data_IF_186096420040
#
_entry.id   IF_186096420040
#
_cell.length_a   1.000
_cell.length_b   1.000
_cell.length_c   1.000
_cell.angle_alpha   90.00
_cell.angle_beta   90.00
_cell.angle_gamma   90.00
#
_symmetry.space_group_name_H-M   'P 1'
#
loop_
_entity.id
_entity.type
_entity.pdbx_description
1 polymer ?
#
# COMPACT_ATOMS: atom_id res chain seq x y z
N UNK A 1 -17.56 9.70 26.08
CA UNK A 1 -17.21 8.70 25.69
C UNK A 1 -16.78 8.84 24.20
N UNK A 2 -15.39 8.83 23.74
CA UNK A 2 -15.30 9.46 22.83
C UNK A 2 -15.04 8.43 21.69
N UNK A 3 -15.94 8.28 20.55
CA UNK A 3 -16.46 7.20 19.53
C UNK A 3 -15.58 7.13 18.20
N UNK A 4 -14.17 6.12 18.22
CA UNK A 4 -12.53 5.75 17.64
C UNK A 4 -13.04 5.08 16.55
N UNK A 5 -13.07 5.57 14.87
CA UNK A 5 -13.28 4.95 14.16
C UNK A 5 -11.47 4.70 13.69
N UNK A 6 -11.10 3.33 13.28
CA UNK A 6 -9.97 3.07 13.21
C UNK A 6 -10.14 2.73 11.61
N UNK A 7 -9.75 2.88 10.87
CA UNK A 7 -9.58 2.58 9.03
C UNK A 7 -7.58 2.15 8.60
N UNK A 8 -7.88 1.83 7.41
CA UNK A 8 -6.42 1.13 6.66
C UNK A 8 -6.06 2.09 5.44
N UNK A 9 -5.91 2.62 5.19
CA UNK A 9 -5.87 3.74 3.72
C UNK A 9 -7.03 4.17 3.48
N UNK A 10 -8.07 4.80 4.24
CA UNK A 10 -9.36 5.12 4.01
C UNK A 10 -9.58 6.07 4.69
N UNK A 11 -9.09 7.02 5.39
CA UNK A 11 -9.32 8.02 6.62
C UNK A 11 -9.63 9.64 6.33
N UNK A 12 -9.16 9.94 4.46
CA UNK A 12 -10.02 10.83 3.65
C UNK A 12 -11.11 10.62 3.47
N UNK A 13 -11.16 9.72 2.85
CA UNK A 13 -12.78 8.57 2.55
C UNK A 13 -13.64 8.68 3.41
N UNK A 14 -13.89 8.11 4.61
CA UNK A 14 -14.36 8.45 5.58
C UNK A 14 -14.37 9.67 6.26
N UNK A 15 -13.81 10.27 6.28
CA UNK A 15 -14.13 11.68 6.91
C UNK A 15 -14.83 12.46 5.46
N UNK A 16 -14.65 12.58 4.52
CA UNK A 16 -15.71 12.92 3.74
C UNK A 16 -16.88 12.26 3.64
N UNK A 17 -17.01 11.10 3.67
CA UNK A 17 -18.14 10.36 4.25
C UNK A 17 -19.11 10.63 5.40
N UNK A 18 -18.71 10.88 6.32
CA UNK A 18 -19.16 11.03 7.94
C UNK A 18 -19.28 12.59 7.85
N UNK A 19 -18.73 13.38 7.21
CA UNK A 19 -19.33 15.27 6.68
C UNK A 19 -20.25 15.06 6.26
N UNK A 20 -20.38 14.45 4.68
CA UNK A 20 -21.61 14.51 4.28
C UNK A 20 -22.81 13.65 4.85
N UNK A 21 -22.67 12.83 5.71
CA UNK A 21 -23.66 12.14 6.15
C UNK A 21 -24.03 13.38 7.50
N UNK A 22 -22.97 13.89 8.21
CA UNK A 22 -23.65 14.86 8.78
C UNK A 22 -24.23 16.00 8.65
N UNK A 23 -23.70 16.49 7.64
CA UNK A 23 -24.44 17.53 6.39
C UNK A 23 -25.86 17.59 6.01
N UNK A 24 -25.87 15.60 6.03
CA UNK A 24 -27.68 15.64 5.40
C UNK A 24 -28.45 15.01 6.77
N UNK A 25 -28.06 15.19 8.00
CA UNK A 25 -28.72 14.95 9.17
C UNK A 25 -28.82 16.16 10.21
N UNK A 26 -28.42 17.17 9.40
CA UNK A 26 -28.81 18.32 10.25
C UNK A 26 -30.47 18.52 9.92
N UNK A 27 -30.55 19.35 11.52
CA UNK A 27 -31.80 19.91 11.87
C UNK A 27 -32.82 20.42 11.23
N UNK A 28 -31.59 21.63 10.29
CA UNK A 28 -32.82 22.64 9.75
C UNK A 28 -32.95 22.32 8.06
N UNK A 29 -33.85 23.13 8.00
CA UNK A 29 -34.59 23.08 6.72
C UNK A 29 -33.49 22.72 5.33
N UNK A 30 -32.87 22.87 5.40
CA UNK A 30 -31.46 22.38 4.55
C UNK A 30 -31.19 20.84 4.82
N UNK A 31 -31.21 19.73 5.78
CA UNK A 31 -31.32 18.76 6.54
C UNK A 31 -32.32 17.85 5.78
N UNK A 32 -32.07 16.76 5.04
CA UNK A 32 -33.15 15.75 4.72
C UNK A 32 -33.66 14.91 5.52
N UNK A 33 -32.94 14.55 6.71
CA UNK A 33 -33.38 13.60 8.08
C UNK A 33 -35.27 13.97 8.50
N UNK A 34 -35.16 15.10 8.37
CA UNK A 34 -36.79 15.20 9.66
C UNK A 34 -37.72 14.92 7.72
N UNK A 35 -37.17 15.56 6.91
CA UNK A 35 -37.98 14.93 5.71
C UNK A 35 -38.51 13.80 5.57
N UNK A 36 -36.96 12.59 5.52
CA UNK A 36 -36.48 11.13 5.68
C UNK A 36 -37.68 10.90 6.28
N UNK A 37 -37.85 11.00 7.86
CA UNK A 37 -38.31 10.84 8.96
C UNK A 37 -40.38 11.09 8.83
N UNK A 38 -40.40 11.85 8.19
CA UNK A 38 -41.84 12.11 7.99
C UNK A 38 -42.08 11.09 6.62
N UNK A 39 -41.52 11.46 5.84
CA UNK A 39 -42.07 10.23 4.64
C UNK A 39 -41.80 8.45 5.04
N UNK A 40 -40.73 8.64 6.41
CA UNK A 40 -41.25 7.10 6.68
C UNK A 40 -42.33 6.51 7.53
N UNK A 41 -42.74 7.86 8.18
CA UNK A 41 -44.20 7.52 9.19
C UNK A 41 -45.38 7.68 8.25
N UNK A 42 -45.15 8.37 7.33
CA UNK A 42 -46.04 8.31 6.22
C UNK A 42 -46.45 6.78 5.59
N UNK A 43 -45.16 6.59 5.15
CA UNK A 43 -45.76 5.45 4.65
C UNK A 43 -45.46 4.06 5.06
N UNK A 44 -45.16 3.82 6.56
CA UNK A 44 -45.18 3.19 7.64
C UNK A 44 -46.48 3.12 8.24
N UNK A 45 -47.00 3.90 8.57
CA UNK A 45 -48.40 4.11 9.25
C UNK A 45 -49.65 3.69 7.59
N UNK A 46 -49.49 3.74 6.99
CA UNK A 46 -50.07 3.47 5.74
C UNK A 46 -49.87 1.55 5.93
N UNK A 47 -48.77 1.09 5.98
CA UNK A 47 -48.56 -0.21 5.54
C UNK A 47 -49.17 -1.09 6.94
N UNK A 48 -48.96 0.06 8.04
CA UNK A 48 -48.80 -0.94 9.44
C UNK A 48 -50.95 -0.84 9.50
N UNK A 49 -51.55 0.13 8.64
CA UNK A 49 -52.87 0.14 8.65
C UNK A 49 -53.76 -1.03 7.90
N UNK A 50 -52.60 -1.51 6.28
CA UNK A 50 -52.81 -2.15 5.90
C UNK A 50 -52.32 -3.78 6.39
N UNK A 51 -51.42 -4.20 7.07
CA UNK A 51 -51.05 -4.96 8.19
C UNK A 51 -52.30 -5.24 9.48
N UNK A 52 -52.98 -4.17 9.74
CA UNK A 52 -53.79 -4.33 11.05
C UNK A 52 -55.37 -4.85 10.44
N UNK A 53 -55.48 -4.50 9.46
CA UNK A 53 -56.61 -4.74 8.34
C UNK A 53 -56.79 -6.20 7.87
N UNK A 54 -55.21 -6.81 7.47
CA UNK A 54 -55.46 -8.44 7.18
C UNK A 54 -55.05 -9.29 8.45
N UNK A 55 -54.59 -8.99 9.14
CA UNK A 55 -54.67 -9.74 10.53
C UNK A 55 -55.53 -9.49 11.23
N UNK A 56 -55.92 -8.56 11.48
CA UNK A 56 -57.32 -8.59 12.53
C UNK A 56 -56.97 -8.30 13.94
N UNK A 57 -55.36 -7.73 13.88
CA UNK A 57 -54.69 -7.56 15.17
C UNK A 57 -54.14 -6.46 15.45
N UNK A 58 -54.90 -5.54 16.12
CA UNK A 58 -54.12 -4.34 16.85
C UNK A 58 -52.90 -3.96 17.19
N UNK A 59 -52.49 -4.89 18.02
CA UNK A 59 -51.20 -5.33 19.09
C UNK A 59 -50.24 -4.66 17.78
N UNK A 60 -49.89 -4.89 16.13
CA UNK A 60 -48.88 -5.18 15.46
C UNK A 60 -48.46 -3.36 15.10
N UNK A 61 -49.66 -2.33 15.52
CA UNK A 61 -49.45 -0.96 15.26
C UNK A 61 -49.39 -0.34 16.12
N UNK A 62 -49.33 -1.07 17.79
CA UNK A 62 -48.99 -0.49 18.63
C UNK A 62 -47.63 -1.09 18.87
N UNK A 63 -47.05 -2.47 18.45
CA UNK A 63 -45.42 -2.57 18.48
C UNK A 63 -44.56 -1.62 17.37
N UNK A 64 -45.64 -1.74 15.93
CA UNK A 64 -44.62 -0.51 15.16
C UNK A 64 -44.70 0.84 15.99
N UNK A 65 -45.82 1.46 16.65
CA UNK A 65 -45.68 2.80 17.61
C UNK A 65 -44.38 2.72 18.08
N UNK A 66 -44.55 1.40 18.81
CA UNK A 66 -43.56 2.03 20.73
C UNK A 66 -42.17 1.79 19.71
N UNK A 67 -42.08 1.18 18.75
CA UNK A 67 -40.18 0.68 17.61
C UNK A 67 -40.32 2.19 17.04
N UNK A 68 -40.79 2.90 16.35
CA UNK A 68 -40.75 4.46 16.02
C UNK A 68 -40.76 5.37 16.63
N UNK A 69 -40.78 5.04 18.10
CA UNK A 69 -41.30 6.06 18.99
C UNK A 69 -39.31 5.72 19.29
N UNK A 70 -39.47 4.50 19.37
CA UNK A 70 -37.83 4.38 20.07
C UNK A 70 -36.72 4.89 18.97
N UNK A 71 -36.78 4.05 17.82
CA UNK A 71 -36.28 4.25 16.40
C UNK A 71 -35.38 5.88 16.30
N UNK A 72 -36.43 6.87 16.17
CA UNK A 72 -36.35 8.64 15.85
C UNK A 72 -36.07 8.62 17.30
N UNK A 73 -36.37 8.52 17.93
CA UNK A 73 -35.73 9.45 19.83
C UNK A 73 -34.72 9.11 19.61
N UNK A 74 -34.02 7.45 19.83
CA UNK A 74 -32.91 6.90 20.68
C UNK A 74 -31.82 6.54 18.96
N UNK A 75 -32.31 6.57 18.10
CA UNK A 75 -31.39 5.94 17.32
C UNK A 75 -30.98 6.68 16.21
N UNK A 76 -31.67 7.56 15.73
CA UNK A 76 -31.62 8.79 14.47
C UNK A 76 -31.49 10.22 14.93
N UNK A 77 -32.19 10.67 16.37
CA UNK A 77 -32.44 12.32 16.43
C UNK A 77 -31.00 12.82 17.36
N UNK A 78 -30.59 11.76 18.44
CA UNK A 78 -29.15 12.28 18.95
C UNK A 78 -28.12 12.15 17.97
N UNK A 79 -27.08 12.72 18.26
CA UNK A 79 -25.91 13.18 17.23
C UNK A 79 -24.62 13.35 18.37
N UNK A 80 -23.43 12.65 17.47
CA UNK A 80 -22.46 12.90 18.30
C UNK A 80 -21.52 12.93 17.88
N UNK A 81 -19.81 12.97 18.15
CA UNK A 81 -18.53 13.40 17.47
C UNK A 81 -18.25 12.05 17.47
N UNK A 82 -17.32 11.92 16.13
CA UNK A 82 -16.36 10.71 16.27
C UNK A 82 -14.68 11.17 15.46
N UNK A 83 -13.99 10.59 16.38
CA UNK A 83 -12.66 10.54 15.28
C UNK A 83 -12.23 9.41 14.67
N UNK A 84 -11.72 9.91 13.19
CA UNK A 84 -11.85 8.74 12.73
C UNK A 84 -9.60 8.50 12.44
N UNK A 85 -9.35 7.77 12.82
CA UNK A 85 -7.87 7.70 12.56
C UNK A 85 -7.42 6.66 12.07
N UNK A 86 -6.45 7.02 11.14
CA UNK A 86 -6.03 6.04 10.00
C UNK A 86 -4.23 6.37 10.23
N UNK A 87 -3.80 5.17 10.73
CA UNK A 87 -2.32 4.89 11.17
C UNK A 87 -1.26 5.07 9.82
N UNK A 88 -1.78 4.33 8.66
CA UNK A 88 -1.32 4.50 7.69
C UNK A 88 -0.94 5.62 7.01
N UNK A 89 -1.83 6.94 7.28
CA UNK A 89 -1.72 8.18 6.21
C UNK A 89 -1.73 9.08 7.34
N UNK A 90 -1.70 8.66 8.64
CA UNK A 90 -1.48 9.33 9.90
C UNK A 90 -2.34 10.39 9.92
N UNK A 91 -3.50 10.30 9.13
CA UNK A 91 -4.73 11.06 9.54
C UNK A 91 -5.68 10.96 10.62
N UNK A 92 -5.65 12.20 11.29
CA UNK A 92 -6.85 12.34 12.52
C UNK A 92 -7.70 13.15 12.29
N UNK A 93 -9.04 12.81 11.96
CA UNK A 93 -9.60 13.78 11.71
C UNK A 93 -11.12 13.65 12.35
N UNK A 94 -11.96 15.35 13.10
CA UNK A 94 -12.41 14.76 13.73
C UNK A 94 -14.10 15.26 13.27
N UNK A 95 -15.23 14.65 13.27
CA UNK A 95 -15.96 15.11 12.62
C UNK A 95 -17.61 15.22 13.63
N UNK A 96 -18.46 16.35 13.17
CA UNK A 96 -19.25 16.46 14.40
C UNK A 96 -20.61 16.60 13.86
N UNK A 97 -21.52 16.00 14.62
CA UNK A 97 -22.89 15.93 14.47
C UNK A 97 -23.23 14.70 13.41
N UNK A 98 -22.10 13.30 13.75
CA UNK A 98 -23.03 12.42 13.26
C UNK A 98 -24.07 11.92 14.25
N UNK A 99 -24.88 10.79 13.68
CA UNK A 99 -26.23 10.34 14.43
C UNK A 99 -25.10 8.91 15.14
N UNK A 100 -25.94 9.29 16.56
CA UNK A 100 -25.42 8.20 17.62
C UNK A 100 -25.73 6.98 17.35
N UNK A 101 -26.36 6.57 16.62
CA UNK A 101 -26.67 5.17 16.53
C UNK A 101 -25.11 4.85 15.12
N UNK A 102 -25.01 5.40 14.21
CA UNK A 102 -24.10 4.93 13.47
C UNK A 102 -22.52 5.64 13.87
N UNK A 103 -22.83 6.39 14.63
CA UNK A 103 -21.55 6.73 15.95
C UNK A 103 -20.84 5.65 16.65
N UNK A 104 -21.82 4.91 17.52
CA UNK A 104 -21.70 4.00 18.24
C UNK A 104 -21.73 2.54 17.94
N UNK A 105 -22.20 2.27 16.66
CA UNK A 105 -22.26 0.94 16.36
C UNK A 105 -20.65 1.05 15.03
N UNK A 106 -20.63 2.25 14.56
CA UNK A 106 -19.27 1.88 13.31
C UNK A 106 -18.09 2.15 14.68
N UNK A 107 -17.69 3.16 15.62
CA UNK A 107 -17.10 3.21 16.57
C UNK A 107 -16.36 1.15 17.14
N UNK A 108 -17.48 1.09 17.71
CA UNK A 108 -17.71 -0.62 18.07
C UNK A 108 -17.24 -1.36 17.46
N UNK A 109 -17.52 -1.67 16.29
CA UNK A 109 -17.28 -2.26 15.25
C UNK A 109 -16.11 -2.47 14.57
N UNK A 110 -15.26 -1.29 14.62
CA UNK A 110 -14.50 -0.97 13.74
C UNK A 110 -13.04 -0.89 15.33
N UNK A 111 -13.42 -0.64 16.42
CA UNK A 111 -12.39 -1.60 17.69
C UNK A 111 -12.62 -2.98 17.91
N UNK A 112 -13.51 -3.54 17.31
CA UNK A 112 -13.71 -5.23 17.66
C UNK A 112 -12.48 -5.63 16.20
N UNK A 113 -13.00 -4.66 14.80
CA UNK A 113 -11.92 -5.63 14.11
C UNK A 113 -10.36 -5.07 13.96
N UNK A 114 -10.30 -4.15 14.66
CA UNK A 114 -8.79 -3.66 14.79
C UNK A 114 -8.07 -4.95 16.15
N UNK A 115 -9.07 -4.77 17.24
CA UNK A 115 -8.22 -5.85 17.98
C UNK A 115 -8.67 -7.44 17.53
N UNK A 116 -9.24 -8.04 16.67
CA UNK A 116 -9.30 -9.45 15.80
C UNK A 116 -8.13 -9.00 14.93
N UNK A 117 -8.01 -8.45 14.29
CA UNK A 117 -6.57 -7.96 13.74
C UNK A 117 -5.37 -7.79 14.42
N UNK A 118 -5.21 -7.11 15.30
CA UNK A 118 -4.08 -7.26 15.97
C UNK A 118 -3.59 -8.33 16.72
N UNK A 119 -5.21 -9.52 17.35
CA UNK A 119 -4.49 -10.75 17.47
C UNK A 119 -3.83 -12.10 16.57
N UNK A 120 -4.96 -11.43 15.69
CA UNK A 120 -4.67 -12.23 14.41
C UNK A 120 -3.50 -12.35 13.63
N UNK A 121 -2.37 -10.72 13.75
CA UNK A 121 -1.35 -10.53 13.89
C UNK A 121 -0.54 -11.34 14.74
N UNK A 122 -0.61 -10.92 16.00
CA UNK A 122 0.06 -11.50 16.71
C UNK A 122 0.36 -13.11 16.76
N UNK A 123 -0.24 -14.05 16.63
CA UNK A 123 -0.03 -15.78 15.93
C UNK A 123 0.31 -15.99 14.84
N UNK A 124 0.07 -15.05 13.77
CA UNK A 124 0.13 -15.14 12.22
C UNK A 124 1.52 -14.36 11.97
N UNK A 125 2.73 -14.45 12.64
CA UNK A 125 3.92 -13.58 12.40
C UNK A 125 5.01 -14.46 11.96
N UNK A 126 5.76 -14.16 11.29
CA UNK A 126 7.33 -14.46 11.38
C UNK A 126 8.40 -13.40 11.91
N UNK A 127 9.20 -14.31 12.60
CA UNK A 127 10.32 -13.33 13.31
C UNK A 127 10.64 -11.72 12.95
N UNK A 128 10.47 -11.52 11.15
CA UNK A 128 10.70 -10.29 10.50
C UNK A 128 9.47 -10.00 10.09
N UNK A 129 8.34 -10.08 10.62
CA UNK A 129 7.35 -9.62 9.83
C UNK A 129 6.92 -8.35 10.24
N UNK A 130 6.34 -7.62 9.10
CA UNK A 130 5.97 -6.38 9.03
C UNK A 130 4.38 -6.26 9.08
N UNK A 131 3.93 -5.65 10.12
CA UNK A 131 2.40 -5.84 10.74
C UNK A 131 1.65 -5.00 9.89
N UNK A 132 0.75 -6.09 9.05
CA UNK A 132 -0.23 -5.09 8.30
C UNK A 132 -0.60 -3.66 9.02
N UNK A 133 -1.11 -3.60 10.30
CA UNK A 133 -2.08 -2.23 10.88
C UNK A 133 -1.03 -1.31 10.94
N UNK A 134 0.31 -1.33 10.44
CA UNK A 134 1.29 -0.59 10.42
C UNK A 134 1.97 -0.06 8.96
N UNK A 135 1.95 -0.90 8.80
CA UNK A 135 2.92 -0.57 7.28
C UNK A 135 1.79 -1.12 5.77
N UNK A 136 0.15 -1.57 6.08
CA UNK A 136 -0.60 -2.28 5.37
C UNK A 136 0.03 -3.21 4.34
N UNK A 137 -0.68 -3.47 3.35
CA UNK A 137 -0.46 -4.77 2.85
C UNK A 137 0.96 -4.90 1.78
N UNK A 138 1.01 -5.98 1.90
CA UNK A 138 2.35 -6.46 0.98
C UNK A 138 3.49 -5.21 0.38
N UNK A 139 3.71 -4.39 1.97
CA UNK A 139 5.00 -2.99 2.04
C UNK A 139 6.27 -3.53 1.58
N UNK A 140 6.63 -4.44 2.21
CA UNK A 140 7.76 -4.95 1.88
C UNK A 140 8.36 -5.30 0.39
N UNK A 141 7.43 -6.16 -0.43
CA UNK A 141 7.37 -5.94 -1.71
C UNK A 141 7.39 -5.12 -2.94
N UNK A 142 6.32 -4.58 -2.34
CA UNK A 142 6.61 -2.93 -2.72
C UNK A 142 7.72 -2.14 -2.91
N UNK A 143 8.47 -2.17 -1.77
CA UNK A 143 9.12 -1.36 -1.27
C UNK A 143 10.67 -2.02 -2.06
N UNK A 144 11.01 -3.11 -2.34
CA UNK A 144 11.93 -4.01 -2.99
C UNK A 144 11.96 -3.93 -4.10
N UNK A 145 10.54 -3.87 -4.69
CA UNK A 145 10.46 -3.64 -6.50
C UNK A 145 10.44 -2.31 -6.92
N UNK A 146 10.18 -1.51 -5.91
CA UNK A 146 10.62 -0.13 -5.95
C UNK A 146 11.86 0.60 -6.23
N UNK A 147 12.53 -0.38 -4.81
CA UNK A 147 13.94 -0.45 -4.97
C UNK A 147 15.07 -1.03 -6.28
N UNK A 148 14.43 -2.10 -6.64
CA UNK A 148 15.08 -2.49 -7.80
C UNK A 148 14.64 -1.63 -9.36
N UNK A 149 14.02 -0.76 -9.11
CA UNK A 149 13.85 0.45 -10.55
C UNK A 149 14.67 1.66 -9.52
N UNK A 150 15.68 1.68 -9.08
CA UNK A 150 16.78 2.70 -8.88
C UNK A 150 17.42 2.76 -9.88
N UNK A 151 17.78 3.95 -10.17
CA UNK A 151 18.52 3.84 -11.43
C UNK A 151 19.57 5.78 -11.18
N UNK A 152 20.69 5.33 -11.38
CA UNK A 152 21.55 6.29 -11.57
C UNK A 152 20.97 7.33 -11.83
N UNK A 153 20.66 8.86 -11.57
CA UNK A 153 19.72 9.77 -11.86
C UNK A 153 20.78 10.99 -12.72
N UNK A 154 21.62 11.76 -11.91
CA UNK A 154 22.86 12.28 -12.15
C UNK A 154 23.40 11.87 -14.06
N UNK A 155 23.14 13.17 -14.72
CA UNK A 155 23.51 12.36 -16.61
C UNK A 155 25.08 12.16 -16.52
N UNK A 156 25.88 13.13 -15.82
CA UNK A 156 27.15 12.89 -16.23
C UNK A 156 27.79 11.63 -15.43
N UNK A 157 27.27 11.39 -14.08
CA UNK A 157 27.73 9.62 -13.82
C UNK A 157 27.42 8.94 -14.53
N UNK A 158 25.85 9.04 -14.74
CA UNK A 158 25.09 8.02 -15.35
C UNK A 158 26.26 7.69 -17.14
N UNK A 159 26.33 9.13 -17.61
CA UNK A 159 27.21 8.60 -19.00
C UNK A 159 28.78 8.02 -18.31
N UNK A 160 29.50 8.53 -17.35
CA UNK A 160 30.60 8.11 -17.25
C UNK A 160 30.61 6.68 -16.20
N UNK A 161 29.45 5.72 -15.87
CA UNK A 161 29.55 4.59 -15.40
C UNK A 161 29.10 3.76 -16.05
N UNK A 162 28.08 4.58 -17.20
CA UNK A 162 28.23 3.26 -18.75
C UNK A 162 29.22 2.50 -19.00
N UNK A 163 30.12 4.13 -19.72
CA UNK A 163 31.64 3.62 -20.41
C UNK A 163 32.37 3.13 -19.37
N UNK A 164 32.41 3.17 -17.67
CA UNK A 164 32.79 2.50 -17.07
C UNK A 164 32.48 1.38 -17.15
N UNK A 165 31.32 0.66 -16.83
CA UNK A 165 30.67 -0.85 -16.77
C UNK A 165 31.42 -1.53 -18.07
N UNK A 166 31.05 -0.82 -19.15
CA UNK A 166 31.22 -1.40 -20.71
C UNK A 166 32.71 -2.01 -20.71
N UNK A 167 34.03 -0.88 -20.62
CA UNK A 167 34.84 -1.49 -20.92
C UNK A 167 35.82 -1.72 -19.96
N UNK A 168 35.13 -1.37 -18.13
CA UNK A 168 36.34 -2.00 -17.36
C UNK A 168 35.68 -3.02 -16.47
N UNK A 169 34.13 -3.17 -17.02
CA UNK A 169 33.55 -4.41 -15.85
C UNK A 169 32.78 -5.70 -16.59
N UNK A 170 32.45 -5.37 -17.86
CA UNK A 170 31.50 -6.09 -18.83
C UNK A 170 32.70 -7.02 -20.02
N UNK A 171 33.59 -5.96 -20.05
CA UNK A 171 35.14 -6.83 -20.85
C UNK A 171 35.71 -7.30 -20.15
N UNK A 172 36.33 -7.14 -18.79
CA UNK A 172 36.98 -7.93 -17.91
C UNK A 172 36.22 -9.32 -17.50
N UNK A 173 34.75 -9.18 -17.55
CA UNK A 173 33.75 -10.34 -17.04
C UNK A 173 34.02 -11.07 -18.08
N UNK A 174 33.82 -10.84 -19.47
CA UNK A 174 33.85 -11.58 -20.90
C UNK A 174 35.47 -12.52 -21.04
N UNK A 175 36.15 -11.64 -20.42
CA UNK A 175 37.50 -12.10 -20.60
C UNK A 175 37.81 -13.81 -19.49
N UNK A 176 37.26 -13.23 -18.34
CA UNK A 176 37.03 -14.26 -17.12
C UNK A 176 38.00 -14.46 -16.78
N UNK A 177 39.09 -13.47 -16.68
CA UNK A 177 40.89 -13.68 -16.33
C UNK A 177 40.75 -13.72 -14.77
N UNK A 178 39.63 -12.23 -14.26
CA UNK A 178 39.49 -11.85 -12.80
C UNK A 178 38.47 -12.35 -11.85
N UNK A 179 37.25 -12.22 -12.76
CA UNK A 179 35.80 -12.58 -12.65
C UNK A 179 35.12 -12.59 -13.97
N UNK A 180 34.20 -13.36 -13.56
CA UNK A 180 33.45 -13.75 -14.26
C UNK A 180 31.79 -13.70 -14.18
N UNK A 181 30.91 -13.51 -15.15
CA UNK A 181 29.54 -13.42 -15.49
C UNK A 181 28.80 -13.99 -14.39
N UNK A 182 29.42 -14.87 -13.82
CA UNK A 182 28.32 -15.88 -12.67
C UNK A 182 28.97 -15.43 -11.23
N UNK A 183 30.16 -14.64 -11.30
CA UNK A 183 30.99 -14.40 -9.84
C UNK A 183 30.22 -13.18 -9.71
N UNK A 184 29.57 -12.11 -10.73
CA UNK A 184 29.35 -11.30 -10.96
C UNK A 184 27.47 -11.15 -10.24
N UNK A 185 26.95 -12.27 -10.44
CA UNK A 185 25.73 -12.48 -10.55
C UNK A 185 25.47 -13.15 -8.97
N UNK A 186 26.79 -13.68 -8.27
CA UNK A 186 26.23 -14.36 -6.92
C UNK A 186 27.13 -13.47 -5.90
N UNK A 187 27.67 -12.12 -6.13
CA UNK A 187 28.14 -11.22 -5.39
C UNK A 187 27.41 -10.45 -4.86
N UNK A 188 27.72 -10.08 -3.32
CA UNK A 188 27.24 -9.35 -2.76
C UNK A 188 26.98 -7.68 -2.28
N UNK A 189 28.17 -7.73 -3.02
CA UNK A 189 28.70 -6.04 -3.57
C UNK A 189 29.52 -6.28 -4.62
N UNK A 190 28.91 -5.72 -6.08
CA UNK A 190 29.61 -5.84 -7.56
C UNK A 190 30.73 -4.55 -7.48
N UNK A 191 29.96 -3.53 -6.20
CA UNK A 191 31.23 -2.27 -6.67
C UNK A 191 32.76 -2.47 -6.09
N UNK A 192 32.55 -2.54 -4.82
CA UNK A 192 33.61 -3.29 -4.17
C UNK A 192 34.46 -4.73 -4.89
N UNK A 193 34.10 -5.66 -5.74
CA UNK A 193 34.85 -6.37 -6.27
C UNK A 193 34.87 -5.63 -7.99
N UNK A 194 34.38 -5.30 -8.49
CA UNK A 194 34.72 -4.39 -9.82
C UNK A 194 36.04 -3.42 -9.06
N UNK A 195 35.95 -2.50 -7.98
CA UNK A 195 37.38 -1.43 -7.82
C UNK A 195 37.98 -2.44 -7.81
N UNK A 196 38.43 -3.39 -6.42
CA UNK A 196 39.46 -4.39 -6.33
C UNK A 196 40.03 -4.88 -7.59
N UNK A 197 39.37 -5.61 -8.44
CA UNK A 197 39.64 -6.04 -9.35
C UNK A 197 39.88 -4.93 -10.72
N UNK A 198 40.14 -3.98 -10.54
CA UNK A 198 40.01 -2.85 -11.76
C UNK A 198 41.11 -2.75 -12.14
N UNK A 199 41.21 -3.10 -13.74
CA UNK A 199 42.48 -2.73 -14.95
C UNK A 199 43.60 -1.70 -14.62
N UNK A 200 44.57 -1.75 -14.67
CA UNK A 200 45.40 -0.58 -14.81
C UNK A 200 46.24 -0.37 -15.76
N UNK A 201 45.54 -1.19 -16.79
CA UNK A 201 45.58 -1.33 -18.46
C UNK A 201 44.93 -0.74 -19.48
N UNK A 202 43.64 -1.28 -18.73
CA UNK A 202 42.65 -0.91 -19.43
C UNK A 202 41.98 0.86 -19.11
N UNK A 203 41.74 1.14 -19.83
CA UNK A 203 40.95 2.77 -19.62
C UNK A 203 39.56 2.97 -20.25
N UNK A 204 39.03 3.93 -20.03
CA UNK A 204 37.90 4.63 -20.70
C UNK A 204 37.76 5.79 -20.42
N UNK A 205 36.84 6.54 -22.06
CA UNK A 205 36.36 8.56 -21.34
C UNK A 205 35.56 8.72 -20.38
N UNK A 206 36.12 9.31 -19.65
CA UNK A 206 35.98 10.02 -18.17
C UNK A 206 35.99 11.34 -18.49
N UNK A 207 34.67 12.08 -18.43
CA UNK A 207 33.75 13.63 -18.28
C UNK A 207 33.80 13.67 -17.05
N UNK A 208 34.84 15.20 -16.55
CA UNK A 208 33.84 15.91 -15.50
C UNK A 208 33.45 16.89 -15.37
N UNK A 209 31.85 16.80 -15.72
CA UNK A 209 30.73 17.69 -15.92
C UNK A 209 30.80 18.20 -17.51
N UNK A 210 30.91 18.99 -17.66
CA UNK A 210 31.64 20.30 -18.87
C UNK A 210 32.62 20.53 -19.92
N UNK A 211 33.93 19.72 -19.04
CA UNK A 211 34.95 19.91 -19.57
C UNK A 211 35.30 18.31 -20.72
N UNK A 212 36.21 18.83 -21.49
CA UNK A 212 36.23 17.80 -22.34
C UNK A 212 36.59 16.57 -21.63
N UNK A 213 36.45 15.23 -22.22
CA UNK A 213 36.71 13.76 -21.79
C UNK A 213 38.06 13.56 -21.92
N UNK A 214 38.50 12.84 -20.48
CA UNK A 214 39.80 12.28 -21.23
C UNK A 214 39.79 10.70 -20.78
N UNK A 215 40.78 10.24 -21.25
CA UNK A 215 40.62 8.42 -21.10
C UNK A 215 41.86 8.73 -19.52
N UNK A 216 40.86 7.98 -18.83
CA UNK A 216 41.47 7.24 -17.47
C UNK A 216 41.34 5.85 -17.16
N UNK A 217 42.42 5.45 -16.66
CA UNK A 217 42.44 3.89 -16.32
C UNK A 217 41.13 3.28 -15.35
N UNK A 218 40.98 1.91 -15.68
CA UNK A 218 39.70 2.06 -14.94
C UNK A 218 39.42 1.84 -13.46
N UNK A 219 41.25 2.03 -12.40
CA UNK A 219 41.91 1.64 -11.11
C UNK A 219 41.45 3.21 -10.97
N UNK A 220 41.86 4.41 -11.94
CA UNK A 220 41.59 5.16 -11.68
C UNK A 220 40.39 5.58 -11.26
N UNK A 221 39.34 5.76 -12.39
CA UNK A 221 37.97 6.14 -13.05
C UNK A 221 37.40 5.33 -11.95
N UNK A 222 37.53 4.59 -11.41
CA UNK A 222 37.25 3.08 -10.33
C UNK A 222 36.90 4.87 -8.90
N UNK A 223 38.14 4.90 -8.38
CA UNK A 223 38.55 5.80 -7.28
C UNK A 223 37.68 7.46 -7.31
N UNK A 224 37.76 7.90 -8.62
CA UNK A 224 36.63 9.08 -9.10
C UNK A 224 35.37 8.63 -8.51
N UNK A 225 34.66 7.69 -9.59
CA UNK A 225 33.61 7.51 -9.14
C UNK A 225 33.08 6.87 -7.86
N UNK A 226 33.91 6.19 -7.06
CA UNK A 226 33.49 5.89 -5.39
C UNK A 226 33.15 7.34 -4.64
N UNK A 227 34.10 8.61 -4.99
CA UNK A 227 33.56 9.67 -4.23
C UNK A 227 32.40 10.59 -4.49
N UNK A 228 31.60 9.94 -5.68
CA UNK A 228 30.42 10.60 -6.30
C UNK A 228 29.46 9.47 -5.03
N UNK A 229 29.40 8.34 -4.98
CA UNK A 229 28.42 7.50 -4.84
C UNK A 229 27.18 8.02 -3.78
N UNK A 230 27.96 8.44 -2.44
CA UNK A 230 27.46 9.11 -1.35
C UNK A 230 26.31 9.66 -2.05
N UNK A 231 26.32 11.24 -2.67
CA UNK A 231 25.55 12.21 -3.47
C UNK A 231 24.48 11.41 -4.31
N UNK A 232 24.93 9.98 -5.09
CA UNK A 232 23.97 9.51 -6.18
C UNK A 232 22.92 9.27 -4.84
N UNK A 233 23.28 8.39 -4.65
CA UNK A 233 22.59 7.70 -3.76
C UNK A 233 21.48 8.33 -2.51
N UNK A 234 21.76 9.55 -2.51
CA UNK A 234 21.12 10.52 -1.61
C UNK A 234 20.28 10.81 -3.07
N UNK A 235 20.51 11.48 -3.67
CA UNK A 235 19.38 12.35 -4.99
C UNK A 235 18.71 11.15 -5.44
N UNK A 236 19.22 9.88 -5.23
CA UNK A 236 18.36 9.08 -6.05
C UNK A 236 17.35 8.44 -5.32
N UNK A 237 17.40 8.80 -3.60
CA UNK A 237 16.75 8.60 -2.58
C UNK A 237 15.44 9.50 -2.50
N UNK A 238 15.88 10.53 -2.80
CA UNK A 238 15.19 12.05 -2.81
C UNK A 238 13.80 11.77 -3.98
N UNK A 239 14.20 11.29 -4.67
CA UNK A 239 13.61 10.99 -5.95
C UNK A 239 12.46 10.17 -6.25
N UNK A 240 13.47 8.65 -5.31
CA UNK A 240 12.72 7.60 -5.76
C UNK A 240 12.17 6.83 -4.39
N UNK A 241 12.50 7.49 -3.24
CA UNK A 241 12.31 6.78 -2.16
C UNK A 241 11.39 7.44 -1.28
N UNK A 242 10.96 8.23 -1.21
CA UNK A 242 10.21 9.09 -0.39
C UNK A 242 8.37 8.67 -0.24
N UNK A 243 8.34 7.80 -1.24
CA UNK A 243 6.81 7.69 -1.68
C UNK A 243 6.63 5.89 -1.87
N UNK A 244 6.28 5.42 -1.11
CA UNK A 244 5.57 3.88 -1.00
C UNK A 244 4.40 3.64 -0.61
N UNK A 245 3.38 3.28 -1.16
CA UNK A 245 2.63 2.23 -1.07
C UNK A 245 2.11 3.98 -0.82
N UNK A 246 1.69 5.10 -1.37
CA UNK A 246 0.82 6.21 -0.67
C UNK A 246 1.30 6.76 0.20
N UNK A 247 2.22 6.13 0.55
CA UNK A 247 3.06 6.76 2.12
C UNK A 247 4.16 7.97 1.61
N UNK A 248 4.50 8.76 2.27
CA UNK A 248 5.08 9.90 2.54
C UNK A 248 6.49 9.33 3.28
N UNK A 249 7.61 8.67 3.10
CA UNK A 249 8.90 8.40 3.95
C UNK A 249 9.42 9.26 4.40
N UNK A 250 10.17 9.79 5.61
CA UNK A 250 11.32 10.23 5.98
C UNK A 250 12.37 9.33 5.44
N UNK A 251 13.71 10.44 5.47
CA UNK A 251 14.45 9.72 4.72
C UNK A 251 15.31 8.35 6.16
N UNK A 252 14.85 8.77 7.21
CA UNK A 252 15.59 8.11 8.03
C UNK A 252 14.38 6.40 8.06
N UNK A 253 13.13 6.60 8.44
CA UNK A 253 11.79 6.03 8.20
C UNK A 253 12.19 4.72 7.09
N UNK A 254 12.44 5.44 5.73
CA UNK A 254 12.93 4.76 4.30
C UNK A 254 13.84 3.59 4.57
N UNK A 255 15.05 4.47 5.27
CA UNK A 255 16.12 3.36 5.45
C UNK A 255 15.99 2.29 6.18
N UNK A 256 15.59 2.33 7.33
CA UNK A 256 14.88 1.46 9.01
C UNK A 256 13.98 0.38 8.13
N UNK A 257 13.26 0.88 7.21
CA UNK A 257 11.86 0.15 6.81
C UNK A 257 12.53 -0.75 5.15
N UNK A 258 13.41 -0.24 4.57
CA UNK A 258 14.08 -0.74 3.57
C UNK A 258 14.71 -2.39 4.15
N UNK A 259 15.62 -1.67 5.50
CA UNK A 259 16.50 -2.91 5.84
C UNK A 259 15.86 -3.75 6.50
N UNK A 260 14.30 -3.65 6.97
CA UNK A 260 13.70 -4.21 7.63
C UNK A 260 13.01 -5.58 6.19
N UNK A 261 12.79 -4.83 5.26
CA UNK A 261 11.84 -5.71 4.21
C UNK A 261 13.13 -6.10 3.19
N UNK A 262 14.61 -5.80 3.33
CA UNK A 262 15.89 -6.85 3.09
C UNK A 262 15.59 -8.00 3.59
N UNK A 263 15.34 -7.76 4.78
CA UNK A 263 15.62 -8.67 5.78
C UNK A 263 14.67 -9.51 5.77
N UNK A 264 13.11 -9.30 5.51
CA UNK A 264 12.20 -10.08 5.53
C UNK A 264 12.05 -11.11 4.13
N UNK A 265 12.18 -10.77 2.58
CA UNK A 265 11.93 -10.97 1.88
C UNK A 265 13.28 -11.79 1.39
N UNK A 266 14.38 -11.43 1.10
CA UNK A 266 15.57 -11.88 0.93
C UNK A 266 17.05 -12.12 1.33
N UNK A 267 16.52 -13.78 1.97
CA UNK A 267 18.15 -14.32 2.43
C UNK A 267 19.27 -14.51 1.73
N UNK A 268 19.22 -14.00 0.42
CA UNK A 268 20.43 -13.50 -0.51
C UNK A 268 20.89 -12.39 -0.06
N UNK A 269 19.87 -11.17 -0.06
CA UNK A 269 20.72 -9.63 0.72
C UNK A 269 21.16 -9.61 1.83
N UNK A 270 21.31 -10.51 2.87
CA UNK A 270 21.74 -10.68 3.98
C UNK A 270 23.25 -10.18 4.04
N UNK A 271 23.60 -9.12 3.27
CA UNK A 271 25.51 -8.86 3.25
C UNK A 271 25.10 -7.35 2.81
N UNK A 272 23.99 -6.33 3.15
CA UNK A 272 24.13 -5.04 2.92
C UNK A 272 23.80 -5.23 4.40
N UNK A 273 25.31 -4.53 4.97
CA UNK A 273 25.67 -3.63 6.47
C UNK A 273 24.45 -2.50 6.33
N UNK A 274 24.14 -1.63 5.69
CA UNK A 274 23.49 -0.75 5.36
C UNK A 274 22.58 -0.38 4.05
N UNK A 275 21.32 0.15 4.21
CA UNK A 275 20.49 0.53 3.12
C UNK A 275 21.23 1.20 2.37
N UNK A 276 21.86 1.77 2.18
CA UNK A 276 22.67 2.52 1.29
C UNK A 276 23.82 1.43 0.52
N UNK A 277 24.43 0.65 1.06
CA UNK A 277 25.14 -0.39 0.09
C UNK A 277 24.26 -1.39 -0.39
N UNK A 278 23.09 -1.11 0.36
CA UNK A 278 21.53 -1.82 -0.76
C UNK A 278 21.70 -1.44 -1.74
N UNK A 279 20.97 -0.15 -2.02
CA UNK A 279 20.51 0.99 -3.20
C UNK A 279 21.72 0.90 -3.64
N UNK A 280 23.26 0.71 -3.52
CA UNK A 280 24.33 0.61 -4.25
C UNK A 280 24.45 -0.47 -4.86
N UNK A 281 24.24 -1.64 -4.94
CA UNK A 281 24.02 -2.59 -4.93
C UNK A 281 23.27 -2.75 -6.57
N UNK A 282 21.81 -2.05 -5.84
CA UNK A 282 20.92 -2.32 -6.99
C UNK A 282 21.06 -1.04 -8.37
N UNK A 283 21.46 -0.31 -8.40
CA UNK A 283 22.16 0.96 -9.02
C UNK A 283 23.09 0.05 -10.07
N UNK A 284 23.76 -0.42 -9.66
CA UNK A 284 25.18 -1.36 -10.29
C UNK A 284 24.51 -2.39 -10.47
N UNK A 285 23.65 -3.36 -10.44
CA UNK A 285 23.14 -4.77 -11.18
C UNK A 285 22.15 -3.97 -12.56
N UNK A 286 21.58 -3.05 -12.43
CA UNK A 286 20.62 -1.96 -13.64
C UNK A 286 21.53 -1.21 -14.63
N UNK A 287 22.48 -0.75 -13.69
CA UNK A 287 23.31 -0.05 -14.30
C UNK A 287 24.41 -1.00 -15.32
N UNK A 288 24.55 -2.33 -14.98
CA UNK A 288 25.46 -3.48 -16.24
C UNK A 288 24.21 -3.97 -16.69
N UNK A 289 23.06 -4.17 -16.81
CA UNK A 289 22.06 -4.49 -17.26
C UNK A 289 21.57 -3.37 -18.52
N UNK A 290 21.70 -2.47 -17.70
CA UNK A 290 21.32 -1.32 -19.12
C UNK A 290 22.72 -1.25 -20.26
N UNK A 291 23.74 -1.43 -19.60
CA UNK A 291 24.77 -1.79 -20.59
C UNK A 291 25.21 -2.61 -21.22
N UNK A 292 25.11 -3.78 -20.98
CA UNK A 292 24.30 -5.34 -21.75
C UNK A 292 23.46 -5.11 -22.71
N UNK A 293 21.95 -4.94 -22.18
CA UNK A 293 21.15 -4.41 -23.17
C UNK A 293 21.86 -3.26 -24.05
N UNK A 294 21.98 -2.09 -24.14
CA UNK A 294 22.78 -1.61 -24.75
C UNK A 294 24.11 -2.01 -26.17
N UNK A 295 24.81 -2.87 -25.71
CA UNK A 295 25.58 -3.64 -26.26
C UNK A 295 25.19 -4.88 -26.87
N UNK A 296 24.30 -5.43 -26.64
CA UNK A 296 23.46 -6.55 -27.44
C UNK A 296 22.35 -5.93 -28.42
N UNK A 297 22.19 -4.87 -28.33
CA UNK A 297 21.20 -3.74 -28.93
C UNK A 297 22.22 -3.72 -30.04
N UNK A 298 23.67 -3.28 -30.45
CA UNK A 298 24.53 -2.67 -31.12
C UNK A 298 24.65 -4.36 -31.97
N UNK A 299 24.90 -5.28 -31.19
CA UNK A 299 25.43 -6.50 -32.19
C UNK A 299 24.02 -7.48 -32.85
N UNK A 300 23.40 -6.73 -33.12
CA UNK A 300 22.53 -7.51 -33.89
C UNK A 300 21.47 -8.46 -33.52
N UNK A 301 21.64 -9.15 -32.85
CA UNK A 301 21.44 -10.81 -32.49
C UNK A 301 19.79 -10.76 -31.78
N UNK A 302 18.92 -10.23 -32.48
CA UNK A 302 16.92 -10.20 -32.03
C UNK A 302 16.37 -11.43 -31.69
N UNK A 303 16.43 -12.42 -32.43
CA UNK A 303 15.04 -13.12 -32.58
C UNK A 303 14.93 -14.07 -31.54
N UNK A 304 15.70 -14.94 -30.97
CA UNK A 304 15.13 -15.66 -29.83
C UNK A 304 15.69 -14.92 -28.38
N UNK A 305 15.77 -13.65 -28.46
CA UNK A 305 15.57 -12.39 -27.33
C UNK A 305 14.60 -12.02 -27.08
N UNK A 306 13.62 -12.25 -28.51
CA UNK A 306 11.97 -11.71 -28.39
C UNK A 306 11.08 -12.26 -27.51
N UNK A 307 11.33 -13.66 -27.84
CA UNK A 307 10.84 -14.80 -27.43
C UNK A 307 10.82 -15.14 -25.88
N UNK A 308 12.12 -14.74 -24.99
CA UNK A 308 12.18 -15.20 -23.78
C UNK A 308 11.90 -14.10 -22.95
N UNK A 309 12.51 -12.58 -23.86
CA UNK A 309 11.81 -11.55 -23.39
C UNK A 309 10.34 -11.06 -23.36
N UNK A 310 9.56 -11.57 -24.62
CA UNK A 310 7.93 -12.17 -23.97
C UNK A 310 7.73 -12.86 -23.12
N UNK A 311 7.85 -13.66 -22.63
CA UNK A 311 8.08 -14.77 -21.32
C UNK A 311 8.78 -13.95 -19.98
N UNK A 312 9.33 -13.43 -20.14
CA UNK A 312 10.32 -12.71 -18.85
C UNK A 312 8.66 -11.24 -18.28
N UNK A 313 8.36 -11.45 -19.58
CA UNK A 313 7.44 -10.00 -19.77
C UNK A 313 5.84 -10.54 -18.98
N UNK A 314 5.69 -11.78 -19.57
CA UNK A 314 4.36 -12.15 -18.73
C UNK A 314 4.49 -12.52 -17.62
N UNK A 315 5.75 -13.22 -16.91
CA UNK A 315 5.83 -13.12 -15.23
C UNK A 315 5.90 -12.35 -14.85
N UNK A 316 6.69 -11.47 -15.24
CA UNK A 316 6.90 -9.85 -14.74
C UNK A 316 5.34 -9.48 -14.54
N UNK A 317 4.15 -9.37 -15.67
CA UNK A 317 3.19 -8.73 -15.65
C UNK A 317 2.15 -9.64 -14.23
N UNK A 318 2.54 -10.96 -14.43
CA UNK A 318 1.43 -11.69 -13.03
C UNK A 318 1.96 -11.67 -11.79
N UNK A 319 3.37 -11.15 -11.72
CA UNK A 319 3.81 -10.75 -10.22
C UNK A 319 3.25 -9.45 -9.95
N UNK A 320 3.09 -8.75 -10.97
CA UNK A 320 2.47 -7.02 -11.12
C UNK A 320 0.88 -7.50 -10.44
N UNK A 321 0.29 -8.44 -11.62
CA UNK A 321 -1.34 -8.07 -11.03
C UNK A 321 -1.24 -9.18 -9.98
N UNK A 322 -0.44 -9.88 -9.09
CA UNK A 322 -0.68 -10.58 -8.04
C UNK A 322 -0.55 -9.08 -6.96
N UNK A 323 0.32 -8.59 -6.92
CA UNK A 323 0.76 -7.40 -6.18
C UNK A 323 -0.24 -6.11 -6.05
N UNK A 324 -0.78 -5.98 -7.78
CA UNK A 324 -1.87 -4.76 -7.81
C UNK A 324 -3.28 -5.64 -6.70
N UNK A 325 -3.75 -6.48 -7.12
CA UNK A 325 -4.64 -7.47 -6.37
C UNK A 325 -3.91 -7.14 -4.87
N UNK A 326 -3.23 -7.91 -4.58
CA UNK A 326 -3.45 -7.59 -2.95
C UNK A 326 -3.12 -6.66 -2.31
N UNK A 327 -2.39 -5.48 -3.32
CA UNK A 327 -2.53 -3.63 -2.56
C UNK A 327 -4.33 -3.42 -3.15
N UNK A 328 -5.18 -3.83 -3.99
CA UNK A 328 -6.32 -2.84 -4.45
C UNK A 328 -7.56 -3.53 -2.95
N UNK A 329 -7.45 -5.02 -2.63
CA UNK A 329 -8.00 -5.48 -1.83
C UNK A 329 -8.66 -4.22 -0.59
N UNK A 330 -7.84 -4.52 -0.09
CA UNK A 330 -8.10 -3.24 1.15
C UNK A 330 -9.12 -1.95 0.53
N UNK A 331 -8.31 -1.16 -0.70
CA UNK A 331 -9.47 -0.25 -0.90
C UNK A 331 -10.66 -0.51 -0.90
N UNK A 332 -10.81 -1.98 -1.21
CA UNK A 332 -12.09 -2.45 -2.01
C UNK A 332 -12.88 -2.25 -0.81
N UNK A 333 -12.68 -3.03 0.63
CA UNK A 333 -13.16 -3.02 1.57
C UNK A 333 -13.88 -1.63 2.26
N UNK A 334 -12.90 -0.71 1.98
CA UNK A 334 -12.94 1.05 2.08
C UNK A 334 -13.90 1.24 1.36
N UNK A 335 -13.66 0.81 0.49
CA UNK A 335 -15.08 1.50 -0.48
C UNK A 335 -16.45 1.07 -0.06
N UNK A 336 -16.49 -0.59 -0.07
CA UNK A 336 -17.54 -1.23 0.50
C UNK A 336 -18.33 -0.88 2.23
N UNK A 337 -17.45 -0.36 3.17
CA UNK A 337 -17.37 0.47 4.70
C UNK A 337 -18.20 1.40 4.04
N UNK A 338 -17.35 2.19 3.26
CA UNK A 338 -18.28 3.92 3.25
C UNK A 338 -19.43 4.25 2.27
N UNK A 339 -19.46 3.04 1.48
CA UNK A 339 -21.03 2.99 0.75
C UNK A 339 -21.87 2.46 1.84
N UNK A 340 -21.64 1.77 2.64
CA UNK A 340 -22.39 0.97 3.94
C UNK A 340 -22.71 2.17 4.51
N UNK A 341 -21.56 2.75 5.09
CA UNK A 341 -22.10 4.44 6.24
C UNK A 341 -22.57 5.65 5.56
N UNK A 342 -22.63 5.40 3.86
CA UNK A 342 -23.61 6.25 3.51
C UNK A 342 -25.20 5.85 3.08
N UNK A 343 -25.24 4.50 3.18
CA UNK A 343 -26.41 3.88 2.90
C UNK A 343 -27.15 3.97 3.89
N UNK A 344 -26.87 5.07 5.27
CA UNK A 344 -27.29 4.69 6.54
C UNK A 344 -28.42 5.18 6.44
N UNK A 345 -28.66 6.87 5.82
CA UNK A 345 -30.16 7.60 5.16
C UNK A 345 -30.88 6.86 4.74
N UNK A 346 -30.69 6.05 4.30
CA UNK A 346 -31.92 4.84 3.63
C UNK A 346 -32.62 3.89 4.62
N UNK A 347 -31.50 3.80 5.43
CA UNK A 347 -31.96 2.82 6.52
C UNK A 347 -32.45 3.54 7.98
N UNK A 348 -33.04 4.86 7.66
CA UNK A 348 -33.67 5.76 8.41
C UNK A 348 -35.27 5.49 8.15
N UNK A 349 -35.89 5.90 6.79
CA UNK A 349 -37.06 4.70 5.93
C UNK A 349 -37.61 3.91 6.44
N UNK A 350 -35.89 2.45 5.81
CA UNK A 350 -36.27 1.18 6.15
C UNK A 350 -36.54 0.75 7.85
N UNK A 351 -36.13 1.56 8.64
CA UNK A 351 -36.74 1.15 10.37
C UNK A 351 -37.74 1.77 10.33
N UNK A 352 -38.38 2.70 9.94
CA UNK A 352 -39.73 3.11 10.27
C UNK A 352 -41.00 2.48 9.43
N UNK A 353 -40.62 1.25 8.69
CA UNK A 353 -41.44 0.65 8.81
C UNK A 353 -41.85 -0.42 9.40
N UNK A 354 -43.03 -1.45 9.24
CA UNK A 354 -42.99 -2.33 10.40
C UNK A 354 -41.98 -3.35 10.45
N UNK A 355 -41.60 -3.77 11.30
CA UNK A 355 -40.72 -5.04 11.82
C UNK A 355 -39.20 -4.15 11.51
N UNK A 356 -39.01 -2.52 11.43
CA UNK A 356 -38.05 -2.46 10.76
C UNK A 356 -36.89 -2.27 11.64
N UNK A 357 -37.22 -2.84 12.52
CA UNK A 357 -35.91 -3.47 13.82
C UNK A 357 -35.27 -4.70 13.01
N UNK A 358 -35.87 -5.31 12.19
CA UNK A 358 -34.93 -6.32 11.60
C UNK A 358 -34.12 -5.18 10.25
N UNK A 359 -34.55 -5.01 9.54
CA UNK A 359 -33.72 -3.99 8.75
C UNK A 359 -32.67 -3.09 9.53
N UNK A 360 -32.18 -2.82 10.49
CA UNK A 360 -31.71 -1.97 11.41
C UNK A 360 -30.37 -3.11 11.89
N UNK A 361 -30.90 -4.67 12.18
CA UNK A 361 -30.24 -5.58 12.68
C UNK A 361 -29.31 -6.18 11.45
N UNK A 362 -30.21 -5.91 10.11
CA UNK A 362 -29.38 -6.81 8.50
C UNK A 362 -28.95 -5.48 8.28
N UNK A 363 -28.58 -4.30 8.73
CA UNK A 363 -27.83 -3.33 8.64
C UNK A 363 -26.14 -3.44 9.36
N UNK A 364 -26.32 -3.58 10.92
CA UNK A 364 -25.67 -3.86 11.34
C UNK A 364 -25.00 -5.32 11.34
N UNK A 365 -25.62 -6.13 10.92
CA UNK A 365 -24.90 -7.24 10.31
C UNK A 365 -23.81 -7.32 9.10
N UNK A 366 -24.13 -6.27 8.19
CA UNK A 366 -23.72 -5.83 7.20
C UNK A 366 -22.11 -5.57 7.51
N UNK A 367 -22.11 -4.33 8.58
CA UNK A 367 -21.33 -3.63 9.01
C UNK A 367 -20.90 -4.62 9.64
N UNK A 368 -20.75 -5.53 10.94
CA UNK A 368 -19.89 -6.62 10.97
C UNK A 368 -19.32 -7.58 10.23
N UNK A 369 -20.37 -8.33 9.58
CA UNK A 369 -19.99 -8.59 8.01
C UNK A 369 -18.32 -7.72 6.82
N UNK A 370 -17.97 -6.45 7.22
CA UNK A 370 -17.18 -5.43 6.61
C UNK A 370 -16.01 -5.73 6.94
N UNK A 371 -15.83 -5.71 8.78
CA UNK A 371 -14.89 -6.00 9.60
C UNK A 371 -14.20 -7.15 9.66
N UNK A 372 -15.28 -8.43 9.49
CA UNK A 372 -14.48 -9.65 9.06
C UNK A 372 -13.38 -9.86 8.18
N UNK A 373 -13.22 -8.87 6.98
CA UNK A 373 -12.29 -9.02 6.04
C UNK A 373 -11.02 -8.09 6.62
N UNK A 374 -11.20 -8.02 7.52
CA UNK A 374 -9.32 -6.78 8.03
C UNK A 374 -8.59 -8.63 8.62
N UNK A 375 -8.69 -9.26 9.25
CA UNK A 375 -8.23 -10.13 9.83
C UNK A 375 -7.68 -11.27 8.33
N UNK A 376 -8.94 -11.35 7.11
CA UNK A 376 -8.48 -12.30 6.16
C UNK A 376 -7.25 -11.47 5.85
N UNK A 377 -6.96 -9.88 5.88
CA UNK A 377 -6.20 -9.53 4.79
C UNK A 377 -4.68 -9.48 6.01
N UNK A 378 -5.17 -9.36 7.32
CA UNK A 378 -3.66 -10.10 7.97
C UNK A 378 -2.91 -11.24 7.61
N UNK A 379 -4.00 -12.03 7.14
CA UNK A 379 -3.60 -13.66 6.30
C UNK A 379 -3.29 -13.64 5.27
N UNK A 380 -3.62 -12.42 4.47
CA UNK A 380 -3.53 -12.54 3.23
C UNK A 380 -1.13 -12.11 3.29
N UNK A 381 -1.65 -11.45 4.02
CA UNK A 381 -0.29 -10.32 4.13
C UNK A 381 0.81 -11.36 4.30
N UNK A 382 0.69 -12.05 5.64
CA UNK A 382 1.10 -13.70 5.66
C UNK A 382 1.59 -14.14 4.77
N UNK A 383 0.74 -14.62 3.71
CA UNK A 383 0.90 -15.22 2.41
C UNK A 383 1.69 -14.66 2.01
N UNK A 384 1.32 -13.85 0.99
CA UNK A 384 1.98 -13.04 0.00
C UNK A 384 3.21 -12.70 0.52
N UNK A 385 3.98 -12.73 2.24
CA UNK A 385 5.21 -12.56 2.40
C UNK A 385 5.90 -13.85 2.59
N UNK A 386 5.18 -15.16 2.61
CA UNK A 386 5.90 -16.29 2.76
C UNK A 386 6.12 -16.50 1.11
N UNK A 387 4.93 -16.48 -0.31
CA UNK A 387 5.50 -16.55 -1.13
C UNK A 387 6.58 -15.14 -1.68
N UNK A 388 6.59 -14.45 -1.52
CA UNK A 388 7.67 -13.22 -1.71
C UNK A 388 9.26 -14.22 -1.26
N UNK A 389 9.12 -14.26 -0.32
CA UNK A 389 10.76 -15.21 0.68
C UNK A 389 10.41 -15.89 -0.32
N UNK A 390 9.57 -16.65 -1.10
CA UNK A 390 10.15 -18.02 -1.39
C UNK A 390 10.73 -17.85 -3.19
N UNK A 391 10.67 -16.85 -3.56
CA UNK A 391 10.56 -16.05 -5.05
C UNK A 391 11.71 -15.48 -4.96
N UNK A 392 12.33 -14.90 -4.06
CA UNK A 392 13.68 -14.23 -3.43
C UNK A 392 14.91 -14.66 -3.18
N UNK A 393 14.76 -16.06 -3.23
CA UNK A 393 15.76 -17.19 -2.87
C UNK A 393 15.87 -18.50 -3.77
N UNK A 394 15.18 -18.39 -4.87
CA UNK A 394 15.60 -19.08 -6.34
C UNK A 394 15.92 -18.24 -7.44
#
# INVERSE_FOLDING_TARGET
MNHVITTYGGGELFTLVFNGIAALFKTDHTGLVMSLIRVGLMVGSVYVVVLMLVKAQVIEGFKWFLWVVVATNLLFLPKTTIWIHDPLCNTRSKVDNVPLALGIFASTVSQVGKSITEQFESVFTLPDYMPYHQTGTVFASSLMSQVGQFRIVDPTFKGNMERFVNQCVVYDAMIGHKYTLNDLQNTPDIWTMVVDNASPVLGFLYKPGNEPGSVVTCKVGATELNKLWTAQIKRATEIYGTRVNNRTLTLNTFNTELMGSAKLLSGAMAIANSATDLLKQEMMINAIEESSNNKLSELGSASNYAATKALLQQRSAYAAAGEIAARTLPLFKNVIEALSYALFIFIVILALLPNGYRSVLTYCGILAWTQLWAPLYAVLNLIMTLYGKHESVG
#
